data_IF_310619338153
#
_entry.id   IF_310619338153
#
_cell.length_a   1.000
_cell.length_b   1.000
_cell.length_c   1.000
_cell.angle_alpha   90.00
_cell.angle_beta   90.00
_cell.angle_gamma   90.00
#
_symmetry.space_group_name_H-M   'P 1'
#
loop_
_entity.id
_entity.type
_entity.pdbx_description
1 polymer ?
#
# COMPACT_ATOMS: atom_id res chain seq x y z
N UNK A 1 2.91 10.07 2.61
CA UNK A 1 2.46 8.65 2.74
C UNK A 1 1.21 7.86 2.79
N UNK A 2 0.92 7.12 2.18
CA UNK A 2 -0.31 6.58 1.85
C UNK A 2 -0.39 4.99 2.83
N UNK A 3 -1.21 5.30 3.53
CA UNK A 3 -1.23 4.03 4.75
C UNK A 3 -2.50 3.26 4.65
N UNK A 4 -2.42 1.90 4.54
CA UNK A 4 -3.65 1.09 4.38
C UNK A 4 -3.74 0.11 5.22
N UNK A 5 -4.54 -0.43 6.31
CA UNK A 5 -4.69 -1.25 7.49
C UNK A 5 -5.50 -2.19 6.43
N UNK A 6 -5.02 -3.38 7.38
CA UNK A 6 -5.95 -4.48 6.76
C UNK A 6 -6.34 -5.87 8.31
N UNK A 7 -7.37 -6.10 8.54
CA UNK A 7 -6.79 -7.30 9.89
C UNK A 7 -7.44 -8.62 9.10
N UNK A 8 -6.39 -9.69 9.76
CA UNK A 8 -6.47 -11.11 9.28
C UNK A 8 -8.00 -11.59 10.37
N UNK A 9 -8.54 -12.97 9.99
CA UNK A 9 -9.25 -13.71 10.35
C UNK A 9 -9.05 -13.70 11.82
N UNK A 10 -7.66 -14.04 12.32
CA UNK A 10 -7.14 -14.17 14.02
C UNK A 10 -6.84 -13.19 14.37
N UNK A 11 -7.44 -12.16 14.38
CA UNK A 11 -7.06 -10.63 14.33
C UNK A 11 -6.08 -10.03 15.24
N UNK A 12 -5.39 -10.34 13.82
CA UNK A 12 -3.72 -9.57 13.92
C UNK A 12 -4.42 -8.31 13.09
N UNK A 13 -3.98 -7.33 12.73
CA UNK A 13 -3.53 -6.26 12.51
C UNK A 13 -2.30 -5.28 12.09
N UNK A 14 -2.37 -5.35 10.64
CA UNK A 14 -1.32 -5.13 9.60
C UNK A 14 -1.56 -3.64 8.94
N UNK A 15 -0.54 -2.97 8.73
CA UNK A 15 -0.23 -2.04 7.84
C UNK A 15 0.73 -2.01 6.86
N UNK A 16 -0.04 -1.62 5.51
CA UNK A 16 0.76 -1.34 4.64
C UNK A 16 1.13 -0.46 4.38
N UNK A 17 2.38 -0.01 4.60
CA UNK A 17 3.26 1.50 4.48
C UNK A 17 3.76 1.74 3.00
N UNK A 18 3.17 3.04 2.24
CA UNK A 18 3.60 3.35 1.40
C UNK A 18 4.42 4.58 1.30
N UNK A 19 5.37 4.75 0.67
CA UNK A 19 6.70 6.05 1.09
C UNK A 19 6.90 6.36 -0.39
N UNK A 20 6.19 7.69 -1.09
CA UNK A 20 6.50 7.70 -1.74
C UNK A 20 8.24 8.34 -1.90
N UNK A 21 9.03 8.12 -3.20
CA UNK A 21 10.00 8.99 -2.35
C UNK A 21 11.12 8.98 -1.15
N UNK A 22 10.81 7.63 -0.57
CA UNK A 22 11.79 7.36 0.63
C UNK A 22 12.51 6.69 0.56
N UNK A 23 12.60 5.99 -0.34
CA UNK A 23 13.49 4.46 -0.67
C UNK A 23 15.12 5.10 -1.28
N UNK A 24 15.96 4.26 -1.44
CA UNK A 24 17.17 4.68 -2.23
C UNK A 24 16.71 5.54 -3.64
N UNK A 25 17.53 6.19 -3.58
CA UNK A 25 17.72 6.96 -5.20
C UNK A 25 16.14 7.76 -5.42
N UNK A 26 15.38 8.43 -4.47
CA UNK A 26 13.87 8.67 -4.60
C UNK A 26 13.39 7.95 -5.18
N UNK A 27 13.42 6.37 -4.82
CA UNK A 27 12.44 5.45 -5.61
C UNK A 27 11.50 5.23 -4.19
N UNK A 28 10.35 4.75 -4.63
CA UNK A 28 8.85 4.23 -3.19
C UNK A 28 9.47 3.41 -2.51
N UNK A 29 9.04 3.61 -1.42
CA UNK A 29 9.81 2.46 -0.06
C UNK A 29 8.20 1.77 0.05
N UNK A 30 7.75 0.63 -0.17
CA UNK A 30 6.55 -0.27 0.40
C UNK A 30 7.33 -0.64 1.86
N UNK A 31 6.44 -0.85 2.65
CA UNK A 31 6.98 -1.47 4.20
C UNK A 31 5.34 -2.43 4.63
N UNK A 32 5.74 -3.52 5.08
CA UNK A 32 4.74 -4.02 5.53
C UNK A 32 4.85 -4.02 7.43
N UNK A 33 4.18 -4.17 8.22
CA UNK A 33 4.54 -3.59 9.59
C UNK A 33 3.17 -4.68 10.11
N UNK A 34 3.40 -5.27 11.15
CA UNK A 34 2.21 -5.59 12.18
C UNK A 34 2.00 -4.85 13.42
N UNK A 35 0.53 -4.23 13.68
CA UNK A 35 0.72 -3.96 14.86
C UNK A 35 0.28 -4.73 15.75
N UNK A 36 1.20 -4.58 17.33
CA UNK A 36 1.39 -5.21 18.35
C UNK A 36 -0.51 -4.52 19.38
N UNK A 37 -0.46 -5.38 20.23
CA UNK A 37 -1.46 -5.30 21.07
C UNK A 37 -1.71 -3.34 21.87
N UNK A 38 -0.17 -3.28 21.94
CA UNK A 38 -0.01 -1.89 22.16
C UNK A 38 -0.25 -0.89 21.65
N UNK A 39 -0.94 -1.26 19.96
CA UNK A 39 -1.09 -0.20 18.66
C UNK A 39 0.36 0.24 18.07
N UNK A 40 1.56 -0.68 18.51
CA UNK A 40 2.46 -0.10 17.92
C UNK A 40 2.43 -0.58 16.77
N UNK A 41 3.39 0.08 15.62
CA UNK A 41 3.65 -0.53 14.28
C UNK A 41 5.28 -1.18 14.54
N UNK A 42 5.28 -2.80 13.81
CA UNK A 42 6.67 -3.34 13.84
C UNK A 42 6.69 -3.97 12.47
N UNK A 43 8.40 -3.65 12.18
CA UNK A 43 8.36 -4.59 11.04
C UNK A 43 8.55 -5.71 11.19
N UNK A 44 7.75 -6.69 10.03
CA UNK A 44 7.35 -7.88 10.21
C UNK A 44 8.13 -8.51 8.94
N UNK A 45 8.48 -9.54 9.34
CA UNK A 45 9.01 -10.68 8.32
C UNK A 45 7.42 -11.86 8.62
N UNK A 46 6.69 -11.46 7.83
CA UNK A 46 5.48 -12.68 7.84
C UNK A 46 6.02 -13.81 7.27
N UNK A 47 6.01 -14.95 8.47
CA UNK A 47 5.69 -16.33 7.81
C UNK A 47 3.93 -16.60 7.53
N UNK A 48 3.78 -17.17 6.68
CA UNK A 48 2.30 -17.15 6.05
C UNK A 48 2.10 -18.83 6.22
N UNK A 49 1.59 -19.19 7.32
CA UNK A 49 1.03 -20.33 7.71
C UNK A 49 -0.51 -21.25 6.85
N UNK A 50 -0.13 -20.88 5.00
CA UNK A 50 -0.97 -21.12 4.49
C UNK A 50 -1.23 -20.16 3.38
N UNK A 51 -1.66 -20.92 1.96
CA UNK A 51 -2.25 -20.03 1.13
C UNK A 51 -3.48 -19.27 1.13
N UNK A 52 -4.43 -19.37 2.17
CA UNK A 52 -5.17 -18.26 2.42
C UNK A 52 -4.90 -17.05 2.81
N UNK A 53 -3.68 -17.13 3.88
CA UNK A 53 -3.26 -16.17 4.22
C UNK A 53 -2.23 -14.92 3.23
N UNK A 54 -1.58 -15.78 2.35
CA UNK A 54 -1.19 -15.24 1.02
C UNK A 54 -2.05 -14.60 0.11
N UNK A 55 -3.28 -14.91 -0.28
CA UNK A 55 -4.12 -14.81 -0.72
C UNK A 55 -5.09 -13.47 -0.17
N UNK A 56 -5.07 -12.95 1.25
CA UNK A 56 -5.58 -12.55 1.85
C UNK A 56 -4.32 -10.75 1.58
N UNK A 57 -3.31 -11.13 1.85
CA UNK A 57 -2.24 -10.17 1.81
C UNK A 57 -2.16 -9.89 0.18
N UNK A 58 -2.39 -10.63 -0.91
CA UNK A 58 -2.78 -10.40 -2.01
C UNK A 58 -3.93 -9.30 -2.30
N UNK A 59 -4.61 -9.60 -2.13
CA UNK A 59 -5.87 -8.60 -2.02
C UNK A 59 -5.61 -7.33 -1.75
N UNK A 60 -5.08 -7.20 -0.29
CA UNK A 60 -4.73 -5.74 0.39
C UNK A 60 -3.52 -5.26 -0.01
N UNK A 61 -2.93 -6.23 -0.94
CA UNK A 61 -1.66 -5.05 -1.92
C UNK A 61 -2.65 -4.66 -3.21
N UNK A 62 -3.25 -5.33 -3.58
CA UNK A 62 -4.21 -4.85 -4.86
C UNK A 62 -4.85 -3.40 -4.73
N UNK A 63 -5.51 -3.68 -2.87
CA UNK A 63 -6.19 -2.45 -3.03
C UNK A 63 -5.07 -1.16 -2.55
N UNK A 64 -4.01 -1.48 -1.87
CA UNK A 64 -3.06 -0.55 -1.73
C UNK A 64 -2.45 -0.06 -2.83
N UNK A 65 -2.21 -0.51 -3.88
CA UNK A 65 -2.10 -0.37 -5.31
C UNK A 65 -2.47 0.43 -6.02
N UNK A 66 -4.41 0.32 -6.30
CA UNK A 66 -5.03 1.20 -6.76
C UNK A 66 -5.27 2.83 -5.81
N UNK A 67 -4.95 2.44 -4.80
CA UNK A 67 -5.08 4.14 -3.59
C UNK A 67 -3.84 4.78 -4.11
N UNK A 68 -2.31 3.80 -4.87
CA UNK A 68 -1.39 4.75 -5.20
C UNK A 68 -1.39 5.02 -6.45
N UNK A 69 -2.07 4.65 -7.15
CA UNK A 69 -2.67 4.84 -9.20
C UNK A 69 -3.28 6.38 -8.56
N UNK A 70 -4.00 5.88 -7.64
CA UNK A 70 -5.18 7.30 -7.71
C UNK A 70 -4.63 8.45 -7.23
N UNK A 71 -3.45 8.29 -6.42
CA UNK A 71 -2.91 9.37 -5.61
C UNK A 71 -1.44 9.57 -6.49
N UNK A 72 -0.93 8.88 -7.64
CA UNK A 72 0.05 9.24 -8.49
C UNK A 72 -0.76 10.08 -9.35
N UNK A 73 -1.66 9.65 -10.26
CA UNK A 73 -2.60 10.05 -10.81
C UNK A 73 -2.73 11.82 -10.77
N UNK A 74 -2.79 12.14 -9.43
CA UNK A 74 -3.21 13.57 -9.06
C UNK A 74 -1.58 14.71 -9.09
N UNK A 75 -0.87 13.39 -9.12
CA UNK A 75 0.78 14.32 -8.98
C UNK A 75 1.40 14.38 -9.84
N UNK A 76 1.33 13.45 -11.01
CA UNK A 76 1.50 13.77 -12.11
C UNK A 76 0.57 14.66 -13.42
N UNK A 77 1.20 15.94 -13.65
CA UNK A 77 0.31 16.55 -14.04
C UNK A 77 -0.22 16.27 -15.55
N UNK A 78 -1.43 16.21 -15.84
CA UNK A 78 -1.87 15.90 -17.18
C UNK A 78 -1.27 16.41 -18.42
N UNK A 79 -0.94 15.36 -18.97
CA UNK A 79 -0.05 15.27 -20.12
C UNK A 79 -0.85 16.30 -21.07
N UNK A 80 0.72 17.56 -21.14
CA UNK A 80 0.29 18.45 -21.39
C UNK A 80 -0.28 17.76 -23.24
N UNK A 81 -1.29 17.76 -23.48
CA UNK A 81 -1.60 17.31 -25.15
C UNK A 81 -3.14 16.78 -25.53
N UNK A 82 -3.99 16.43 -24.19
CA UNK A 82 -5.17 15.92 -24.30
C UNK A 82 -6.10 17.83 -23.96
N UNK A 83 -5.57 18.28 -25.36
CA UNK A 83 -7.17 19.38 -25.68
C UNK A 83 -8.34 18.17 -25.65
N UNK A 84 -9.27 18.33 -24.98
CA UNK A 84 -10.34 18.22 -24.56
C UNK A 84 -11.01 19.22 -25.55
N UNK A 85 -11.37 19.07 -26.55
CA UNK A 85 -12.05 20.11 -27.53
C UNK A 85 -12.81 18.48 -28.05
N UNK A 86 -14.01 17.94 -27.29
CA UNK A 86 -14.41 17.14 -27.15
C UNK A 86 -15.95 17.88 -27.51
N UNK A 87 -16.63 18.31 -28.62
CA UNK A 87 -17.98 19.07 -29.11
C UNK A 87 -19.03 18.88 -28.00
#
# INVERSE_FOLDING_TARGET
MILHSATTENGRAYLLKLEPGAGENGKDLISLQGITPEGKAVPMAAVFHGADTIRWLMKELESALKKYEAWQAKQIPPAEGETSEAR
#
